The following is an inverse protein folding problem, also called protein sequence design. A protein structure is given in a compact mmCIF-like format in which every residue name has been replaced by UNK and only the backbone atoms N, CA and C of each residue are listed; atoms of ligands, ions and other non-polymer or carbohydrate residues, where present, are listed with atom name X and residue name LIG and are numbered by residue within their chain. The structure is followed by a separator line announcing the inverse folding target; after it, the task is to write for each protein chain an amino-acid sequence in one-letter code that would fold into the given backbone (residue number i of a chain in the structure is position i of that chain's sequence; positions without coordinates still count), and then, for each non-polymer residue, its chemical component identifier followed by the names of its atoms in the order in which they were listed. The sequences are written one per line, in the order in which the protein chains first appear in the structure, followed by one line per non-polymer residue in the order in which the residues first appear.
data_IF_717801890445
#
_entry.id   IF_717801890445
#
_cell.length_a   1.000
_cell.length_b   1.000
_cell.length_c   1.000
_cell.angle_alpha   90.00
_cell.angle_beta   90.00
_cell.angle_gamma   90.00
#
_symmetry.space_group_name_H-M   'P 1'
#
loop_
_entity.id
_entity.type
_entity.pdbx_description
1 polymer ?
#
# COMPACT_ATOMS: atom_id res chain seq x y z
N UNK A 1 18.85 62.70 8.78
CA UNK A 1 17.20 63.20 8.71
C UNK A 1 16.85 63.01 7.53
N UNK A 2 15.45 62.90 7.72
CA UNK A 2 14.86 61.61 6.90
C UNK A 2 14.15 59.98 7.28
N UNK A 3 12.92 59.98 7.42
CA UNK A 3 11.74 60.57 7.53
C UNK A 3 10.65 59.26 7.37
N UNK A 4 10.14 58.99 8.42
CA UNK A 4 9.11 57.74 8.54
C UNK A 4 8.11 58.00 7.71
N UNK A 5 7.90 56.96 7.24
CA UNK A 5 6.19 56.68 7.26
C UNK A 5 6.33 55.10 7.34
N UNK A 6 5.05 54.71 8.00
CA UNK A 6 4.63 53.33 8.52
C UNK A 6 2.97 53.51 7.71
N UNK A 7 2.65 52.43 7.51
CA UNK A 7 1.27 52.33 6.71
C UNK A 7 0.78 50.69 7.61
N UNK A 8 0.26 51.44 8.65
CA UNK A 8 -0.66 50.01 9.56
C UNK A 8 -1.94 49.68 8.48
N UNK A 9 -2.48 48.57 8.08
CA UNK A 9 -3.31 48.12 7.38
C UNK A 9 -4.49 47.43 8.77
N UNK A 10 -5.80 48.09 9.05
CA UNK A 10 -6.66 47.73 9.90
C UNK A 10 -6.97 46.78 9.27
N UNK A 11 -7.55 45.50 10.16
CA UNK A 11 -8.75 44.64 9.11
C UNK A 11 -9.75 44.96 10.36
N UNK A 12 -10.79 44.71 9.49
CA UNK A 12 -12.15 44.32 10.22
C UNK A 12 -12.30 42.77 10.10
N UNK A 13 -12.28 42.11 11.67
CA UNK A 13 -12.92 40.48 11.69
C UNK A 13 -14.83 41.18 11.97
N UNK A 14 -15.29 40.22 10.58
CA UNK A 14 -16.81 40.46 11.23
C UNK A 14 -17.30 39.10 10.59
N UNK A 15 -17.63 38.66 11.81
CA UNK A 15 -18.14 36.82 11.84
C UNK A 15 -19.55 37.37 11.95
N UNK A 16 -19.81 36.74 10.03
CA UNK A 16 -21.50 36.52 10.33
C UNK A 16 -22.25 35.61 10.61
N UNK A 17 -22.58 35.10 12.16
CA UNK A 17 -23.11 33.81 12.33
C UNK A 17 -24.90 33.99 12.15
N UNK A 18 -24.71 33.26 10.51
CA UNK A 18 -26.33 32.84 10.05
C UNK A 18 -26.44 32.15 11.32
N UNK A 19 -27.68 32.73 11.98
CA UNK A 19 -28.93 32.04 12.48
C UNK A 19 -29.61 31.60 11.97
N UNK A 20 -30.27 30.02 11.24
CA UNK A 20 -31.64 30.00 10.46
C UNK A 20 -32.39 30.12 11.60
N UNK A 21 -33.98 30.72 11.33
CA UNK A 21 -34.81 30.60 12.43
C UNK A 21 -35.92 29.79 11.29
N UNK A 22 -36.65 28.56 12.15
CA UNK A 22 -37.35 27.80 11.79
C UNK A 22 -38.75 28.21 11.77
N UNK A 23 -39.81 28.19 10.62
CA UNK A 23 -40.75 28.33 10.50
C UNK A 23 -41.74 27.65 11.63
N UNK A 24 -42.44 28.31 12.53
CA UNK A 24 -43.25 27.81 13.38
C UNK A 24 -45.05 28.28 12.50
N UNK A 25 -46.06 27.67 12.36
CA UNK A 25 -46.67 27.72 12.21
C UNK A 25 -47.68 28.11 13.39
N UNK A 26 -48.25 28.97 13.95
CA UNK A 26 -49.57 28.60 14.36
C UNK A 26 -50.88 29.48 13.90
N UNK A 27 -52.03 28.57 13.56
CA UNK A 27 -53.31 28.72 13.65
C UNK A 27 -54.39 29.66 13.98
N UNK A 28 -54.56 30.86 13.47
CA UNK A 28 -55.57 31.43 14.15
C UNK A 28 -57.08 31.80 13.13
N UNK A 29 -58.14 31.60 13.55
CA UNK A 29 -59.18 31.49 13.26
C UNK A 29 -59.95 33.02 13.10
N UNK A 30 -60.96 33.43 12.12
CA UNK A 30 -61.17 34.43 11.30
C UNK A 30 -61.83 35.39 11.97
N UNK A 31 -61.71 37.17 11.45
CA UNK A 31 -62.50 37.95 11.55
C UNK A 31 -63.08 38.67 10.42
N UNK A 32 -64.18 38.76 10.00
CA UNK A 32 -64.81 38.94 9.06
C UNK A 32 -64.91 40.59 9.67
N UNK A 33 -64.47 41.54 8.53
CA UNK A 33 -64.40 42.86 8.48
C UNK A 33 -64.65 43.66 6.73
N UNK A 34 -65.64 43.75 5.82
CA UNK A 34 -64.91 43.88 5.01
C UNK A 34 -64.61 45.12 4.48
N UNK A 35 -63.95 45.54 4.54
CA UNK A 35 -63.61 47.52 3.38
C UNK A 35 -63.33 47.39 1.99
N UNK A 36 -64.24 47.96 1.10
CA UNK A 36 -64.64 47.88 -0.42
C UNK A 36 -63.24 48.90 -0.70
N UNK A 37 -62.32 48.33 -0.64
CA UNK A 37 -60.86 49.42 -1.36
C UNK A 37 -60.51 48.64 -2.98
N UNK A 38 -60.65 49.02 -3.63
CA UNK A 38 -60.41 48.36 -5.69
C UNK A 38 -59.07 48.81 -5.49
N UNK A 39 -58.62 47.49 -5.13
CA UNK A 39 -56.63 47.54 -5.69
C UNK A 39 -56.97 47.82 -7.41
N UNK A 40 -56.40 48.61 -8.06
CA UNK A 40 -56.03 48.91 -9.23
C UNK A 40 -55.12 47.39 -9.33
N UNK A 41 -55.03 47.06 -10.87
CA UNK A 41 -54.73 45.77 -11.30
C UNK A 41 -52.73 46.51 -10.91
N UNK A 42 -52.39 45.52 -10.20
CA UNK A 42 -50.54 46.09 -10.30
C UNK A 42 -50.26 45.33 -11.30
N UNK A 43 -49.95 45.53 -12.33
CA UNK A 43 -49.05 44.83 -13.65
C UNK A 43 -47.87 44.16 -12.79
N UNK A 44 -48.08 42.83 -12.48
CA UNK A 44 -47.08 41.62 -11.65
C UNK A 44 -45.86 41.89 -13.23
N UNK A 45 -44.85 42.65 -13.25
CA UNK A 45 -43.77 42.25 -14.33
C UNK A 45 -43.38 41.19 -13.83
N UNK A 46 -43.44 40.13 -14.41
CA UNK A 46 -42.35 38.94 -13.93
C UNK A 46 -40.89 39.67 -13.87
N UNK A 47 -40.27 38.91 -12.29
CA UNK A 47 -39.23 39.42 -11.75
C UNK A 47 -38.35 38.57 -12.78
N UNK A 48 -37.78 39.04 -13.58
CA UNK A 48 -36.23 38.81 -14.39
C UNK A 48 -35.58 38.04 -13.40
N UNK A 49 -35.41 36.75 -12.99
CA UNK A 49 -34.45 36.75 -12.05
C UNK A 49 -33.05 37.06 -12.65
N UNK A 50 -32.05 37.73 -12.10
CA UNK A 50 -30.87 38.36 -12.34
C UNK A 50 -30.00 36.75 -12.47
N UNK A 51 -29.68 36.43 -13.43
CA UNK A 51 -28.71 35.23 -13.49
C UNK A 51 -27.46 36.18 -13.15
N UNK A 52 -26.75 35.64 -12.25
CA UNK A 52 -25.13 36.23 -11.69
C UNK A 52 -24.25 35.48 -12.77
N UNK A 53 -23.81 36.32 -13.83
CA UNK A 53 -22.81 35.61 -15.09
C UNK A 53 -21.55 35.67 -14.52
N UNK A 54 -21.28 36.17 -13.40
CA UNK A 54 -19.63 36.74 -12.19
C UNK A 54 -19.11 35.29 -12.36
N UNK A 55 -18.62 34.77 -13.39
CA UNK A 55 -17.38 33.68 -13.22
C UNK A 55 -16.48 33.78 -12.26
N UNK A 56 -16.48 32.42 -11.43
CA UNK A 56 -15.73 32.24 -9.95
C UNK A 56 -14.46 32.80 -10.66
N UNK A 57 -13.85 33.40 -10.19
CA UNK A 57 -12.31 33.95 -10.02
C UNK A 57 -11.67 32.94 -9.57
N UNK A 58 -11.08 31.88 -9.23
CA UNK A 58 -10.02 30.84 -8.38
C UNK A 58 -8.75 31.77 -8.41
N UNK A 59 -8.12 31.54 -7.41
CA UNK A 59 -6.33 31.99 -7.18
C UNK A 59 -6.07 31.12 -8.27
N UNK A 60 -5.33 31.45 -9.09
CA UNK A 60 -3.97 31.03 -10.18
C UNK A 60 -3.09 30.01 -9.24
N UNK A 61 -2.49 28.88 -9.78
CA UNK A 61 -1.77 27.53 -9.25
C UNK A 61 -0.57 28.77 -8.60
N UNK A 62 -0.03 27.99 -7.36
CA UNK A 62 0.61 29.00 -6.44
C UNK A 62 2.16 28.37 -7.25
N UNK A 63 3.36 29.06 -6.50
CA UNK A 63 4.64 28.40 -6.65
C UNK A 63 5.18 27.63 -7.06
N UNK A 64 4.79 26.79 -5.47
CA UNK A 64 4.97 25.31 -5.09
C UNK A 64 4.08 24.21 -5.55
N UNK A 65 3.07 25.17 -6.80
CA UNK A 65 2.16 23.81 -7.97
C UNK A 65 2.80 23.68 -9.25
N UNK A 66 3.58 24.65 -9.50
CA UNK A 66 4.49 24.74 -10.57
C UNK A 66 5.63 23.59 -10.61
N UNK A 67 6.37 23.96 -9.29
CA UNK A 67 7.75 23.44 -8.49
C UNK A 67 7.75 21.72 -8.50
N UNK A 68 6.56 21.72 -7.68
CA UNK A 68 5.79 20.27 -7.90
C UNK A 68 5.57 19.65 -8.78
N UNK A 69 4.78 20.32 -9.68
CA UNK A 69 4.05 19.88 -10.86
C UNK A 69 5.18 19.12 -11.84
N UNK A 70 6.73 20.12 -11.88
CA UNK A 70 7.69 20.21 -12.48
C UNK A 70 8.59 18.72 -12.43
N UNK A 71 8.97 18.27 -10.90
CA UNK A 71 9.42 17.25 -10.41
C UNK A 71 8.87 15.73 -10.68
N UNK A 72 7.18 16.50 -10.67
CA UNK A 72 6.71 14.80 -10.57
C UNK A 72 6.60 14.86 -12.30
N UNK A 73 6.82 15.86 -12.93
CA UNK A 73 6.76 15.53 -14.42
C UNK A 73 8.24 14.74 -15.06
N UNK A 74 9.40 15.18 -14.00
CA UNK A 74 10.91 14.62 -14.27
C UNK A 74 10.85 13.79 -13.92
N UNK A 75 9.93 13.06 -12.73
CA UNK A 75 10.32 11.66 -11.78
C UNK A 75 9.86 10.42 -12.94
N UNK A 76 8.12 11.02 -13.22
CA UNK A 76 7.55 10.15 -14.15
C UNK A 76 8.33 9.93 -16.28
N UNK A 77 9.19 10.79 -16.19
CA UNK A 77 9.74 10.65 -17.52
C UNK A 77 11.07 9.92 -17.35
N UNK A 78 11.94 10.28 -16.03
CA UNK A 78 12.85 8.94 -15.59
C UNK A 78 12.31 7.44 -15.59
N UNK A 79 11.34 7.54 -14.94
CA UNK A 79 10.85 5.90 -14.78
C UNK A 79 10.59 5.85 -15.94
N UNK A 80 9.71 6.11 -16.86
CA UNK A 80 9.44 6.06 -18.20
C UNK A 80 10.34 5.87 -19.36
N UNK A 81 11.44 5.85 -18.92
CA UNK A 81 12.93 6.16 -20.00
C UNK A 81 13.26 4.75 -19.13
N UNK A 82 13.16 4.14 -17.82
CA UNK A 82 13.99 3.41 -17.73
C UNK A 82 12.63 1.78 -18.56
N UNK A 83 13.11 0.91 -19.26
CA UNK A 83 12.13 -0.05 -20.18
C UNK A 83 12.25 -1.00 -18.95
N UNK A 84 11.69 -0.93 -17.92
CA UNK A 84 11.42 -2.41 -16.84
C UNK A 84 9.97 -1.98 -16.57
N UNK A 85 9.05 -0.85 -17.11
CA UNK A 85 7.70 -0.81 -17.15
C UNK A 85 6.81 -1.38 -17.50
N UNK A 86 7.50 -1.63 -19.10
CA UNK A 86 6.57 -1.99 -20.36
C UNK A 86 6.48 -3.60 -20.73
N UNK A 87 7.60 -4.35 -20.29
CA UNK A 87 8.33 -6.11 -20.54
C UNK A 87 7.92 -6.71 -18.86
N UNK A 88 6.98 -7.52 -18.77
CA UNK A 88 7.11 -8.05 -17.56
C UNK A 88 8.62 -8.61 -17.41
N UNK A 89 9.02 -9.63 -15.98
CA UNK A 89 10.17 -10.14 -16.20
C UNK A 89 9.99 -11.44 -17.07
N UNK A 90 11.15 -12.09 -17.60
CA UNK A 90 10.87 -13.26 -18.53
C UNK A 90 10.17 -14.28 -18.07
N UNK A 91 10.51 -14.92 -16.25
CA UNK A 91 10.37 -15.51 -15.33
C UNK A 91 8.38 -15.40 -15.20
N UNK A 92 8.05 -14.20 -14.84
CA UNK A 92 6.22 -14.13 -14.69
C UNK A 92 5.90 -14.33 -15.91
N UNK A 93 6.73 -14.14 -16.91
CA UNK A 93 5.90 -14.42 -18.70
C UNK A 93 5.75 -15.65 -18.42
N UNK A 94 6.73 -16.77 -18.14
CA UNK A 94 7.13 -18.03 -18.30
C UNK A 94 6.01 -18.35 -17.38
N UNK A 95 5.48 -18.02 -16.29
CA UNK A 95 4.83 -18.02 -15.85
C UNK A 95 3.07 -18.35 -15.80
N UNK A 96 2.87 -17.09 -16.60
CA UNK A 96 1.41 -16.67 -16.97
C UNK A 96 1.20 -17.39 -18.34
N UNK A 97 2.29 -17.94 -19.43
CA UNK A 97 1.93 -18.51 -20.44
C UNK A 97 1.85 -20.39 -19.63
N UNK A 98 2.40 -20.69 -18.95
CA UNK A 98 2.87 -22.13 -18.29
C UNK A 98 1.64 -22.25 -16.94
N UNK A 99 1.36 -21.14 -16.21
CA UNK A 99 0.32 -21.57 -15.51
C UNK A 99 -1.07 -21.94 -15.55
N UNK A 100 -1.72 -22.86 -14.52
CA UNK A 100 -2.99 -23.14 -15.02
C UNK A 100 -3.86 -22.18 -14.05
N UNK A 101 -3.36 -20.75 -13.74
CA UNK A 101 -3.83 -20.18 -12.94
C UNK A 101 -4.55 -18.87 -13.83
N UNK A 102 -5.61 -18.22 -13.59
CA UNK A 102 -6.37 -17.38 -14.67
C UNK A 102 -5.43 -16.29 -13.21
N UNK A 103 -5.01 -15.17 -13.78
CA UNK A 103 -4.61 -14.24 -13.60
C UNK A 103 -5.66 -13.20 -13.26
N UNK A 104 -6.12 -12.33 -12.72
CA UNK A 104 -6.98 -11.07 -12.40
C UNK A 104 -6.07 -10.09 -11.43
N UNK A 105 -6.15 -8.87 -12.22
CA UNK A 105 -5.34 -7.66 -11.71
C UNK A 105 -6.04 -6.59 -12.34
N UNK A 106 -6.53 -5.61 -11.66
CA UNK A 106 -7.42 -4.45 -12.49
C UNK A 106 -6.26 -3.56 -11.99
N UNK A 107 -5.90 -1.97 -12.52
CA UNK A 107 -5.01 -0.97 -12.66
C UNK A 107 -5.68 -0.41 -11.10
N UNK A 108 -4.74 0.15 -10.27
CA UNK A 108 -5.05 1.16 -9.06
C UNK A 108 -5.76 0.31 -7.79
N UNK A 109 -6.04 -1.03 -8.16
CA UNK A 109 -6.28 -2.03 -6.89
C UNK A 109 -5.09 -2.68 -6.40
N UNK A 110 -4.51 -2.76 -4.96
CA UNK A 110 -3.39 -3.85 -4.77
C UNK A 110 -3.44 -5.24 -4.88
N UNK A 111 -4.45 -5.77 -5.00
CA UNK A 111 -5.19 -7.09 -4.56
C UNK A 111 -4.72 -7.71 -6.26
N UNK A 112 -4.08 -8.89 -6.09
CA UNK A 112 -3.79 -9.61 -7.32
C UNK A 112 -4.53 -10.67 -7.07
N UNK A 113 -5.57 -11.31 -7.92
CA UNK A 113 -6.10 -12.54 -8.00
C UNK A 113 -5.95 -13.46 -8.57
N UNK A 114 -5.28 -14.90 -8.56
CA UNK A 114 -5.18 -16.34 -9.18
C UNK A 114 -6.13 -17.28 -9.14
N UNK A 115 -7.17 -17.30 -10.11
CA UNK A 115 -8.09 -18.37 -10.05
C UNK A 115 -7.84 -19.79 -11.19
N UNK A 116 -8.77 -20.80 -10.38
CA UNK A 116 -7.87 -22.06 -10.97
C UNK A 116 -8.95 -23.07 -10.40
N UNK A 117 -9.98 -23.64 -11.05
CA UNK A 117 -10.56 -25.02 -10.89
C UNK A 117 -9.84 -25.97 -11.07
N UNK A 118 -10.11 -27.03 -10.13
CA UNK A 118 -9.50 -28.43 -9.80
C UNK A 118 -10.42 -29.45 -9.31
N UNK A 119 -10.80 -30.18 -10.89
CA UNK A 119 -12.24 -31.27 -9.85
C UNK A 119 -13.39 -30.43 -9.59
N UNK A 120 -13.51 -30.94 -8.67
CA UNK A 120 -14.80 -30.36 -8.12
C UNK A 120 -14.49 -28.73 -6.98
N UNK A 121 -13.60 -28.51 -6.90
CA UNK A 121 -12.95 -27.50 -6.10
C UNK A 121 -12.37 -26.02 -6.90
N UNK A 122 -12.84 -24.91 -6.52
CA UNK A 122 -12.03 -23.95 -7.19
C UNK A 122 -11.18 -23.43 -6.27
N UNK A 123 -10.05 -22.73 -6.76
CA UNK A 123 -8.83 -22.96 -6.28
C UNK A 123 -8.74 -21.07 -6.59
N UNK A 124 -8.56 -20.13 -5.53
CA UNK A 124 -8.03 -18.40 -5.72
C UNK A 124 -6.68 -18.24 -4.71
N UNK A 125 -6.18 -17.40 -5.28
CA UNK A 125 -4.71 -17.37 -4.55
C UNK A 125 -4.71 -16.04 -4.79
N UNK A 126 -4.26 -15.36 -3.48
CA UNK A 126 -4.54 -13.69 -3.58
C UNK A 126 -3.57 -13.23 -2.50
N UNK A 127 -2.91 -12.21 -3.29
CA UNK A 127 -1.28 -11.65 -2.59
C UNK A 127 -1.76 -9.81 -3.12
N UNK A 128 -1.09 -9.36 -2.15
CA UNK A 128 -1.30 -7.78 -2.27
C UNK A 128 -0.29 -7.17 -2.25
N UNK A 129 -0.29 -5.82 -2.69
CA UNK A 129 1.46 -5.32 -3.35
C UNK A 129 2.01 -4.49 -1.99
N UNK A 130 1.36 -4.42 -0.82
CA UNK A 130 1.28 -3.63 0.45
C UNK A 130 2.50 -4.79 1.27
N UNK A 131 2.51 -6.12 1.19
CA UNK A 131 3.38 -6.76 2.18
C UNK A 131 4.63 -6.75 2.09
N UNK A 132 5.04 -6.19 0.69
CA UNK A 132 6.28 -5.84 0.26
C UNK A 132 7.13 -4.52 1.27
N UNK A 133 5.61 -3.31 0.83
CA UNK A 133 5.95 -1.65 1.51
C UNK A 133 6.16 -2.33 3.09
N UNK A 134 5.86 -2.87 3.72
CA UNK A 134 5.48 -2.34 5.15
C UNK A 134 6.65 -3.46 5.90
N UNK A 135 7.64 -3.49 4.94
CA UNK A 135 8.84 -4.01 5.84
C UNK A 135 9.95 -3.20 5.51
N UNK A 136 10.40 -2.28 4.50
CA UNK A 136 11.17 -1.65 4.07
C UNK A 136 10.99 -0.44 5.18
N UNK A 137 9.74 -0.29 6.11
CA UNK A 137 10.24 0.72 6.85
C UNK A 137 10.49 0.12 8.29
N UNK A 138 10.62 -1.49 8.26
CA UNK A 138 10.95 -1.78 9.39
C UNK A 138 12.43 -1.80 9.69
N UNK A 139 13.16 -2.08 8.43
CA UNK A 139 14.52 -2.26 8.51
C UNK A 139 15.26 -1.12 8.66
N UNK A 140 14.84 0.22 7.87
CA UNK A 140 15.45 1.31 8.28
C UNK A 140 15.36 1.97 9.71
N UNK A 141 14.02 1.31 10.48
CA UNK A 141 14.57 1.63 12.18
C UNK A 141 15.69 0.68 12.97
N UNK A 142 16.38 -0.57 12.10
CA UNK A 142 17.39 -0.80 12.37
C UNK A 142 18.59 -0.87 12.04
N UNK A 143 18.77 -0.11 11.16
CA UNK A 143 20.26 0.34 10.57
C UNK A 143 20.80 1.44 11.47
N UNK A 144 20.15 2.19 11.80
CA UNK A 144 20.34 3.55 13.05
C UNK A 144 20.93 3.15 14.03
N UNK A 145 20.57 1.92 14.83
CA UNK A 145 21.55 1.30 15.91
C UNK A 145 22.64 0.72 15.80
N UNK A 146 23.00 0.21 14.67
CA UNK A 146 24.36 -0.36 14.48
C UNK A 146 25.67 0.66 14.34
N UNK A 147 25.67 1.74 14.43
CA UNK A 147 26.54 2.49 14.25
C UNK A 147 28.04 2.83 14.92
N UNK A 148 27.93 2.89 16.55
CA UNK A 148 28.21 2.88 17.45
C UNK A 148 29.09 2.01 18.54
N UNK A 149 28.80 0.82 18.23
CA UNK A 149 29.41 -0.42 18.84
C UNK A 149 30.83 -0.82 18.22
N UNK A 150 32.73 0.17 18.25
CA UNK A 150 33.16 -0.35 18.39
C UNK A 150 34.51 0.70 19.01
N UNK A 151 34.29 0.15 19.99
CA UNK A 151 35.16 0.71 21.24
C UNK A 151 35.72 -0.30 21.79
N UNK A 152 37.43 -0.75 20.93
CA UNK A 152 37.58 -2.06 22.03
C UNK A 152 38.31 -1.91 23.30
N UNK A 153 37.41 -2.50 24.50
CA UNK A 153 38.49 -2.53 25.60
C UNK A 153 39.75 -3.89 25.81
N UNK A 154 40.49 -2.82 26.34
CA UNK A 154 41.46 -4.41 26.63
C UNK A 154 41.82 -3.49 28.33
N UNK A 155 41.08 -3.89 29.65
CA UNK A 155 41.97 -3.83 30.42
C UNK A 155 42.77 -5.10 31.16
N UNK A 156 44.23 -4.51 31.59
CA UNK A 156 45.37 -4.75 32.59
C UNK A 156 45.61 -5.95 33.01
N UNK A 157 46.85 -6.57 32.96
CA UNK A 157 47.18 -5.87 34.65
C UNK A 157 49.08 -6.88 34.48
N UNK A 158 50.12 -5.74 34.12
CA UNK A 158 51.19 -6.52 34.88
C UNK A 158 52.34 -7.11 34.95
N UNK A 159 53.26 -7.04 34.28
CA UNK A 159 54.81 -6.58 34.92
C UNK A 159 56.20 -6.55 34.02
N UNK A 160 56.86 -6.23 34.77
CA UNK A 160 58.10 -4.80 34.80
C UNK A 160 59.29 -6.34 33.85
N UNK A 161 59.66 -4.94 32.79
CA UNK A 161 60.82 -5.02 32.62
C UNK A 161 61.64 -6.10 32.21
N UNK A 162 61.83 -6.52 30.74
CA UNK A 162 63.28 -6.86 29.78
C UNK A 162 63.64 -6.99 28.41
N UNK A 163 63.73 -5.82 27.73
CA UNK A 163 63.86 -5.34 26.54
C UNK A 163 64.57 -6.65 25.48
N UNK A 164 63.37 -6.98 24.69
CA UNK A 164 63.50 -7.45 23.13
C UNK A 164 62.71 -7.77 22.49
N UNK A 165 62.46 -8.35 21.46
CA UNK A 165 62.47 -7.28 20.03
C UNK A 165 60.92 -7.46 19.34
N UNK A 166 60.67 -7.06 17.82
CA UNK A 166 59.68 -7.65 17.17
C UNK A 166 60.14 -6.31 16.11
N UNK A 167 60.24 -6.73 14.82
CA UNK A 167 60.13 -5.37 13.88
C UNK A 167 58.88 -5.69 13.29
N UNK A 168 58.18 -4.83 12.80
CA UNK A 168 56.63 -4.21 12.16
C UNK A 168 56.67 -5.56 11.08
N UNK A 169 55.73 -6.24 11.81
CA UNK A 169 55.18 -7.30 11.25
C UNK A 169 54.96 -7.22 9.72
N UNK A 170 55.63 -8.36 8.92
CA UNK A 170 55.08 -8.06 7.40
C UNK A 170 53.74 -7.82 6.94
N UNK A 171 54.10 -6.83 5.70
CA UNK A 171 52.65 -6.29 5.22
C UNK A 171 52.24 -7.60 4.04
N UNK A 172 51.10 -8.29 4.79
CA UNK A 172 50.11 -9.11 3.43
C UNK A 172 50.70 -8.92 2.46
N UNK A 173 51.10 -9.95 1.70
CA UNK A 173 51.31 -9.68 0.27
C UNK A 173 50.37 -10.04 -0.31
N UNK A 174 49.63 -9.25 -1.37
CA UNK A 174 48.70 -9.42 -2.41
C UNK A 174 48.24 -10.73 -2.85
N UNK A 175 48.97 -11.44 -2.90
CA UNK A 175 48.54 -13.08 -2.70
C UNK A 175 48.00 -14.28 -1.63
N UNK A 176 48.22 -13.30 -0.67
CA UNK A 176 47.19 -13.82 0.60
C UNK A 176 45.97 -13.48 0.87
N UNK A 177 45.16 -12.57 0.14
CA UNK A 177 44.82 -11.38 0.26
C UNK A 177 43.18 -11.78 -1.46
N UNK A 178 43.76 -12.66 -1.90
CA UNK A 178 42.58 -13.06 -2.54
C UNK A 178 41.46 -14.21 -2.34
N UNK A 179 41.84 -14.97 -1.10
CA UNK A 179 40.51 -16.08 -0.40
C UNK A 179 39.70 -15.70 0.73
N UNK A 180 39.46 -14.43 0.45
CA UNK A 180 38.59 -13.69 1.61
C UNK A 180 37.49 -12.48 1.11
N UNK A 181 37.39 -12.71 0.04
CA UNK A 181 36.51 -11.24 -0.44
C UNK A 181 35.58 -11.95 -1.64
N UNK A 182 35.15 -13.30 -1.57
CA UNK A 182 34.44 -14.19 -2.43
C UNK A 182 33.21 -14.66 -1.54
N UNK A 183 32.78 -14.66 -0.06
CA UNK A 183 31.59 -14.94 0.44
C UNK A 183 30.45 -13.95 0.42
N UNK A 184 30.53 -12.73 0.08
CA UNK A 184 29.76 -11.65 -0.09
C UNK A 184 28.86 -11.64 -1.50
N UNK A 185 28.89 -12.24 -2.46
CA UNK A 185 27.96 -11.62 -3.49
C UNK A 185 26.47 -11.42 -2.52
N UNK A 186 26.11 -10.60 -2.25
CA UNK A 186 25.15 -9.53 -1.90
C UNK A 186 23.49 -10.52 -2.59
N UNK A 187 23.32 -11.22 -1.27
CA UNK A 187 22.39 -12.12 -1.33
C UNK A 187 20.87 -10.93 -1.03
N UNK A 188 20.71 -10.20 -1.97
CA UNK A 188 19.45 -9.17 -1.33
C UNK A 188 18.60 -10.09 -0.77
N UNK A 189 18.01 -9.62 0.41
CA UNK A 189 16.69 -10.59 1.13
C UNK A 189 15.66 -10.65 0.35
N UNK A 190 14.99 -11.88 0.17
CA UNK A 190 14.35 -12.00 -0.47
C UNK A 190 13.07 -11.83 0.40
N UNK A 191 12.44 -11.17 -0.23
CA UNK A 191 10.96 -10.52 0.68
C UNK A 191 9.77 -11.33 0.99
N UNK A 192 9.75 -12.03 2.22
CA UNK A 192 8.49 -12.66 2.45
C UNK A 192 6.92 -12.23 1.77
N UNK A 193 6.77 -12.45 0.41
CA UNK A 193 5.13 -11.99 0.30
C UNK A 193 4.29 -12.79 1.03
N UNK A 194 2.91 -12.25 1.52
CA UNK A 194 2.00 -12.79 1.76
C UNK A 194 1.58 -13.51 0.74
N UNK A 195 0.73 -14.36 0.80
CA UNK A 195 0.04 -15.17 -0.10
C UNK A 195 -1.52 -16.00 0.81
N UNK A 196 -2.85 -15.72 0.21
CA UNK A 196 -3.77 -15.97 0.62
C UNK A 196 -4.37 -16.84 -0.11
N UNK A 197 -4.70 -18.57 0.27
CA UNK A 197 -4.78 -19.21 -0.92
C UNK A 197 -6.10 -20.09 -0.19
N UNK A 198 -7.29 -20.02 -0.79
CA UNK A 198 -8.62 -20.50 -0.28
C UNK A 198 -9.28 -21.32 -1.53
N UNK A 199 -9.49 -22.74 -1.39
CA UNK A 199 -9.77 -23.81 -1.67
C UNK A 199 -11.57 -24.00 -1.36
N UNK A 200 -12.20 -23.66 -1.93
CA UNK A 200 -13.72 -23.87 -2.19
C UNK A 200 -14.03 -25.20 -2.59
N UNK A 201 -15.39 -25.85 -1.86
CA UNK A 201 -15.62 -26.91 -2.57
C UNK A 201 -17.30 -26.79 -2.74
N UNK A 202 -17.77 -27.37 -3.70
CA UNK A 202 -19.10 -27.37 -3.77
C UNK A 202 -20.34 -28.07 -2.44
N UNK A 203 -21.00 -26.92 -1.44
CA UNK A 203 -21.48 -27.60 -0.57
C UNK A 203 -20.81 -28.04 0.92
N UNK A 204 -19.54 -28.18 0.77
CA UNK A 204 -19.13 -28.38 1.62
C UNK A 204 -17.88 -27.44 2.50
N UNK A 205 -18.04 -25.93 1.99
CA UNK A 205 -17.29 -25.03 2.91
C UNK A 205 -15.99 -24.45 2.12
N UNK A 206 -15.38 -24.04 2.28
CA UNK A 206 -14.07 -23.59 1.95
C UNK A 206 -12.83 -23.62 3.25
N UNK A 207 -11.22 -24.14 2.75
CA UNK A 207 -10.65 -24.23 3.33
C UNK A 207 -9.52 -22.42 2.67
N UNK A 208 -9.51 -21.58 4.14
CA UNK A 208 -8.08 -20.89 4.33
C UNK A 208 -7.04 -21.07 4.33
N UNK A 209 -5.95 -20.95 3.43
CA UNK A 209 -4.78 -21.20 4.05
C UNK A 209 -3.76 -19.64 3.87
N UNK A 210 -3.32 -19.38 5.04
CA UNK A 210 -2.69 -18.67 4.95
C UNK A 210 -1.26 -19.09 4.97
N UNK A 211 -0.05 -18.36 4.02
CA UNK A 211 1.32 -18.91 3.36
C UNK A 211 2.14 -17.77 3.45
N UNK A 212 3.33 -17.76 3.51
CA UNK A 212 4.57 -16.70 2.87
C UNK A 212 5.25 -17.35 1.68
N UNK A 213 5.56 -16.60 0.81
CA UNK A 213 6.36 -17.35 -0.27
C UNK A 213 7.75 -16.21 -0.07
N UNK A 214 8.99 -16.78 0.07
CA UNK A 214 10.14 -16.57 0.62
C UNK A 214 11.41 -17.80 -0.08
N UNK A 215 12.31 -16.87 -0.79
CA UNK A 215 13.53 -17.66 -1.20
C UNK A 215 12.87 -18.70 -2.15
N UNK A 216 11.95 -18.47 -3.29
CA UNK A 216 11.29 -19.95 -4.11
C UNK A 216 10.61 -20.76 -3.01
N UNK A 217 10.25 -20.84 -2.11
CA UNK A 217 9.56 -21.58 -1.04
C UNK A 217 8.09 -21.05 -0.58
N UNK A 218 7.42 -21.74 -0.70
CA UNK A 218 5.73 -21.68 0.50
C UNK A 218 6.13 -22.14 1.52
N UNK A 219 5.94 -21.56 2.28
CA UNK A 219 5.72 -21.85 4.00
C UNK A 219 3.98 -21.52 4.33
N UNK A 220 3.70 -22.70 4.93
CA UNK A 220 2.08 -22.29 6.00
C UNK A 220 2.34 -21.80 6.72
N UNK A 221 1.53 -20.97 7.04
CA UNK A 221 1.44 -20.41 8.44
C UNK A 221 0.47 -21.07 8.92
N UNK A 222 -0.82 -21.23 8.44
CA UNK A 222 -2.38 -21.11 9.30
C UNK A 222 -3.04 -21.71 8.06
N UNK A 223 -4.00 -22.62 8.86
CA UNK A 223 -5.00 -23.54 7.88
C UNK A 223 -6.27 -22.89 8.46
N UNK A 224 -7.63 -22.25 8.29
CA UNK A 224 -8.59 -21.95 8.88
C UNK A 224 -9.45 -22.49 8.07
N UNK A 225 -10.97 -23.45 8.69
CA UNK A 225 -11.98 -23.66 7.79
C UNK A 225 -13.41 -23.40 7.95
N UNK A 226 -14.10 -23.03 6.88
CA UNK A 226 -15.45 -21.91 7.10
C UNK A 226 -16.66 -23.04 6.11
N UNK A 227 -17.44 -23.09 6.72
CA UNK A 227 -18.98 -23.45 6.38
C UNK A 227 -19.14 -23.00 5.32
N UNK A 228 -18.75 -21.96 5.24
CA UNK A 228 -19.36 -21.09 4.31
C UNK A 228 -18.08 -20.39 3.13
N UNK A 229 -18.32 -20.65 2.01
CA UNK A 229 -17.19 -20.03 1.04
C UNK A 229 -17.42 -18.75 1.01
N UNK A 230 -18.09 -17.89 0.88
CA UNK A 230 -18.44 -16.48 1.06
C UNK A 230 -17.91 -15.97 2.16
N UNK A 231 -17.90 -16.77 3.40
CA UNK A 231 -16.55 -16.26 4.46
C UNK A 231 -15.64 -16.02 4.14
N UNK A 232 -14.74 -17.33 3.75
CA UNK A 232 -13.22 -17.53 3.30
C UNK A 232 -12.99 -15.90 1.80
N UNK A 233 -13.75 -15.50 1.17
CA UNK A 233 -13.66 -14.28 0.38
C UNK A 233 -14.50 -13.34 1.04
N UNK A 234 -14.09 -12.37 1.94
CA UNK A 234 -14.76 -12.12 3.00
C UNK A 234 -14.58 -10.10 2.42
N UNK A 235 -15.34 -10.12 0.67
CA UNK A 235 -15.29 -8.74 0.46
C UNK A 235 -15.98 -7.55 0.84
N UNK A 236 -16.66 -7.93 2.31
CA UNK A 236 -16.72 -6.98 3.20
C UNK A 236 -16.80 -6.75 4.15
N UNK A 237 -16.87 -5.43 5.67
CA UNK A 237 -16.26 -5.39 6.53
C UNK A 237 -17.25 -6.49 7.60
N UNK A 238 -18.41 -6.47 7.32
CA UNK A 238 -18.90 -7.13 7.80
C UNK A 238 -18.67 -8.98 8.03
N UNK A 239 -18.57 -9.09 6.73
CA UNK A 239 -18.27 -10.29 6.40
C UNK A 239 -16.76 -11.06 6.90
N UNK A 240 -15.85 -10.00 6.62
CA UNK A 240 -14.13 -10.10 7.40
C UNK A 240 -14.63 -10.09 9.10
N UNK A 241 -15.30 -9.47 9.49
CA UNK A 241 -15.76 -9.35 11.26
C UNK A 241 -15.99 -10.71 11.86
N UNK A 242 -16.71 -11.35 10.89
CA UNK A 242 -17.35 -12.32 11.04
C UNK A 242 -16.33 -13.63 11.12
N UNK A 243 -15.77 -13.47 9.79
CA UNK A 243 -14.42 -14.29 9.79
C UNK A 243 -13.28 -14.49 10.83
N UNK A 244 -12.84 -12.94 11.39
CA UNK A 244 -12.14 -12.80 12.29
C UNK A 244 -12.70 -13.49 14.01
N UNK A 245 -13.78 -13.54 13.91
CA UNK A 245 -14.44 -14.31 15.11
C UNK A 245 -14.52 -15.79 14.98
N UNK A 246 -14.34 -16.19 14.16
CA UNK A 246 -13.80 -17.45 13.48
C UNK A 246 -12.68 -17.77 14.36
N UNK A 247 -12.74 -19.84 14.32
CA UNK A 247 -11.50 -19.89 15.02
C UNK A 247 -10.59 -19.97 13.59
N UNK A 248 -9.46 -19.91 13.30
CA UNK A 248 -8.86 -19.77 12.19
C UNK A 248 -7.95 -21.45 11.90
N UNK A 249 -7.78 -22.11 12.78
CA UNK A 249 -7.09 -23.06 13.52
C UNK A 249 -5.50 -22.69 14.42
N UNK A 250 -4.76 -24.04 14.75
CA UNK A 250 -3.48 -23.76 15.56
C UNK A 250 -2.23 -22.93 14.91
N UNK A 251 -1.30 -22.17 15.35
CA UNK A 251 -0.24 -22.82 14.22
C UNK A 251 0.13 -23.93 13.39
N UNK A 252 0.60 -23.70 12.43
CA UNK A 252 0.51 -24.97 11.41
C UNK A 252 2.02 -25.63 11.90
N UNK A 253 3.37 -24.78 12.56
CA UNK A 253 4.10 -25.86 12.75
C UNK A 253 4.48 -26.20 14.19
N UNK A 254 2.91 -25.92 14.47
CA UNK A 254 2.59 -26.85 16.46
C UNK A 254 1.46 -28.34 15.86
N UNK A 255 1.70 -28.78 14.34
CA UNK A 255 0.72 -29.85 13.52
C UNK A 255 1.72 -30.94 13.43
N UNK A 256 1.18 -32.32 13.44
CA UNK A 256 2.25 -33.51 13.48
C UNK A 256 2.73 -33.56 12.01
N UNK A 257 3.83 -33.84 12.16
CA UNK A 257 4.93 -33.72 11.05
C UNK A 257 4.38 -34.20 9.64
N UNK A 258 3.64 -35.25 9.63
CA UNK A 258 2.98 -35.93 8.98
C UNK A 258 2.13 -35.46 8.55
N UNK A 259 1.26 -34.72 9.08
CA UNK A 259 -0.07 -33.85 8.89
C UNK A 259 0.71 -32.53 8.42
N UNK A 260 2.09 -32.67 8.31
CA UNK A 260 2.66 -30.88 7.53
C UNK A 260 2.82 -31.62 6.23
N UNK A 261 3.73 -32.58 6.06
CA UNK A 261 3.71 -32.66 4.52
C UNK A 261 2.79 -33.06 3.93
N UNK A 262 1.54 -33.74 4.36
CA UNK A 262 0.55 -34.02 3.66
C UNK A 262 -0.07 -33.44 3.33
N UNK A 263 -0.22 -31.85 3.99
CA UNK A 263 -0.55 -30.51 3.49
C UNK A 263 -0.09 -29.48 2.47
N UNK A 264 1.53 -29.84 2.53
CA UNK A 264 1.97 -29.17 1.57
C UNK A 264 2.09 -29.84 0.23
N UNK A 265 1.55 -31.25 -0.02
CA UNK A 265 1.69 -32.30 -0.97
C UNK A 265 0.42 -32.10 -1.47
N UNK A 266 -0.55 -31.54 -1.08
CA UNK A 266 -2.35 -31.23 -1.18
C UNK A 266 -2.02 -29.91 -1.93
N UNK A 267 -1.48 -29.13 -1.30
CA UNK A 267 -1.08 -27.53 -2.23
C UNK A 267 -0.20 -27.67 -3.76
N UNK A 268 0.93 -28.47 -3.25
CA UNK A 268 1.18 -28.57 -4.88
C UNK A 268 0.65 -28.96 -5.92
N UNK A 269 0.04 -29.98 -5.89
CA UNK A 269 -0.94 -30.69 -6.53
C UNK A 269 -1.93 -30.04 -7.11
N UNK A 270 -2.21 -28.64 -6.18
CA UNK A 270 -3.14 -27.51 -6.81
C UNK A 270 -2.58 -26.47 -7.17
N UNK A 271 -1.56 -26.31 -7.96
CA UNK A 271 -0.23 -25.19 -8.24
C UNK A 271 0.22 -24.43 -7.32
N UNK A 272 0.15 -24.60 -6.05
CA UNK A 272 0.59 -23.69 -4.82
C UNK A 272 2.12 -24.57 -4.45
N UNK A 273 2.69 -24.13 -5.55
CA UNK A 273 4.16 -24.72 -5.89
C UNK A 273 5.21 -23.45 -5.56
N UNK A 274 6.23 -24.27 -5.47
CA UNK A 274 8.07 -23.14 -5.46
C UNK A 274 7.48 -22.08 -6.96
N UNK A 275 7.05 -22.84 -7.88
CA UNK A 275 7.01 -21.81 -9.22
C UNK A 275 5.69 -20.67 -8.86
N UNK A 276 5.08 -20.88 -8.07
CA UNK A 276 4.57 -19.85 -7.73
C UNK A 276 5.21 -18.84 -6.77
N UNK A 277 5.95 -19.65 -5.64
CA UNK A 277 6.99 -18.71 -4.57
C UNK A 277 7.60 -17.76 -5.36
N UNK A 278 8.04 -18.10 -6.59
CA UNK A 278 8.95 -17.11 -7.19
C UNK A 278 8.53 -16.54 -8.15
N UNK A 279 7.21 -16.77 -8.96
CA UNK A 279 6.25 -16.07 -9.51
C UNK A 279 5.94 -14.57 -8.72
N UNK A 280 5.11 -14.56 -7.06
CA UNK A 280 4.40 -14.05 -6.39
C UNK A 280 5.36 -12.73 -6.37
N UNK A 281 6.86 -12.49 -5.99
CA UNK A 281 7.25 -11.65 -5.69
C UNK A 281 7.81 -10.25 -6.63
N UNK A 282 7.93 -11.51 -7.90
CA UNK A 282 8.45 -10.86 -9.40
C UNK A 282 7.33 -10.41 -9.45
N UNK A 283 5.95 -10.56 -9.53
CA UNK A 283 4.83 -9.73 -10.13
C UNK A 283 4.36 -8.88 -8.89
N UNK A 284 4.73 -9.04 -7.72
CA UNK A 284 4.45 -7.59 -7.05
C UNK A 284 5.67 -6.61 -7.37
N UNK A 285 6.73 -7.31 -7.55
CA UNK A 285 7.61 -5.80 -8.28
C UNK A 285 7.37 -5.20 -9.45
N UNK A 286 6.87 -6.29 -10.44
CA UNK A 286 6.52 -5.51 -11.64
C UNK A 286 5.30 -4.75 -11.83
N UNK A 287 4.38 -5.43 -11.08
CA UNK A 287 2.97 -4.43 -10.65
C UNK A 287 3.09 -2.82 -10.08
N UNK A 288 4.12 -2.87 -8.92
CA UNK A 288 4.30 -2.04 -7.98
C UNK A 288 4.81 -0.87 -9.15
N UNK A 289 5.51 -1.26 -9.75
CA UNK A 289 6.33 0.30 -10.48
C UNK A 289 5.05 0.26 -11.57
N UNK A 290 4.47 -0.14 -12.38
CA UNK A 290 3.20 -0.07 -12.91
C UNK A 290 2.54 1.33 -12.10
N UNK A 291 2.51 0.69 -11.16
CA UNK A 291 0.95 1.71 -9.71
C UNK A 291 1.89 2.62 -9.51
N UNK A 292 3.23 2.94 -9.39
CA UNK A 292 3.71 3.95 -9.16
C UNK A 292 4.07 5.11 -10.40
N UNK A 293 4.49 5.01 -11.48
CA UNK A 293 3.77 5.61 -12.86
C UNK A 293 2.78 5.89 -12.58
N UNK A 294 1.70 5.18 -12.42
CA UNK A 294 0.15 5.52 -12.92
C UNK A 294 -0.04 6.64 -11.42
N UNK A 295 0.65 6.17 -9.98
CA UNK A 295 0.32 7.41 -9.23
C UNK A 295 0.87 8.61 -9.30
N UNK A 296 2.26 8.75 -10.30
CA UNK A 296 2.75 10.38 -10.54
C UNK A 296 2.13 10.58 -11.16
N UNK A 297 1.36 10.24 -12.29
CA UNK A 297 0.64 10.75 -13.43
C UNK A 297 -0.53 11.14 -12.58
N UNK A 298 -1.28 10.29 -12.08
CA UNK A 298 -2.54 11.12 -10.98
C UNK A 298 -1.93 12.24 -10.02
N UNK A 299 -1.54 11.99 -9.57
CA UNK A 299 -0.96 13.21 -8.19
C UNK A 299 -0.24 14.39 -9.18
N UNK A 300 -0.09 14.51 -10.10
CA UNK A 300 0.51 15.46 -11.43
C UNK A 300 -0.63 16.47 -12.35
N UNK A 301 -1.69 15.63 -12.44
CA UNK A 301 -2.97 15.91 -13.05
C UNK A 301 -3.21 16.49 -12.00
N UNK A 302 -3.52 16.37 -10.40
CA UNK A 302 -4.34 16.65 -9.68
C UNK A 302 -3.53 18.20 -9.06
N UNK A 303 -2.53 18.07 -9.32
CA UNK A 303 -1.30 19.48 -8.80
C UNK A 303 -2.17 20.46 -10.19
N UNK A 304 -2.54 20.09 -11.07
CA UNK A 304 -1.89 20.74 -12.70
C UNK A 304 -3.36 21.14 -12.93
N UNK A 305 -4.61 20.86 -12.03
CA UNK A 305 -5.98 21.34 -12.29
C UNK A 305 -5.86 22.36 -11.73
#
# INVERSE_FOLDING_TARGET
MFSFRAFTRSVPRTFSRTIAISSRSTVSKPGILQGIWTRAPRYIYPASAAFSTTRARWEPAGQSDLELAAKLHEEMKYEESNSTIETPPESVQYYIENSPFEIQHKEGEDEVILTRTFGDEKIRVAFTLSDIQDLTENESALADENDDLDSPINQRQGRDVSQAPIAPEDKISAADQEDADLEDEDQVPSYPARVSVTIEKKGKGAVQIETLAQDGYIQIQNVGYFANADLANAASAEKEWTRQSLYSGPPFGNLDEDLQTLMEQYLEERGVDNALAVFVPEFIEFKEQQEYVRWLRSLKNFIEA
#
